data_IF_561653422064
#
_entry.id   IF_561653422064
#
_cell.length_a   1.000
_cell.length_b   1.000
_cell.length_c   1.000
_cell.angle_alpha   90.00
_cell.angle_beta   90.00
_cell.angle_gamma   90.00
#
_symmetry.space_group_name_H-M   'P 1'
#
loop_
_entity.id
_entity.type
_entity.pdbx_description
1 polymer ?
#
# COMPACT_ATOMS: atom_id res chain seq x y z
N UNK A 1 -23.52 11.02 -25.97
CA UNK A 1 -23.76 9.17 -26.10
C UNK A 1 -24.23 9.02 -25.14
N UNK A 2 -24.87 7.82 -25.09
CA UNK A 2 -25.14 7.19 -24.03
C UNK A 2 -24.02 6.41 -23.28
N UNK A 3 -23.60 6.49 -21.65
CA UNK A 3 -22.89 6.35 -21.68
C UNK A 3 -22.58 4.22 -21.91
N UNK A 4 -21.63 3.93 -21.81
CA UNK A 4 -21.67 2.43 -22.04
C UNK A 4 -21.51 1.65 -20.56
N UNK A 5 -22.19 0.67 -20.80
CA UNK A 5 -23.17 0.23 -19.08
C UNK A 5 -22.09 -1.45 -19.42
N UNK A 6 -21.36 -1.41 -18.04
CA UNK A 6 -20.83 -2.58 -18.04
C UNK A 6 -21.54 -3.86 -16.85
N UNK A 7 -21.29 -4.86 -17.04
CA UNK A 7 -21.75 -5.55 -16.17
C UNK A 7 -20.99 -5.66 -14.46
N UNK A 8 -21.37 -5.68 -13.07
CA UNK A 8 -20.65 -5.93 -12.17
C UNK A 8 -19.13 -6.70 -12.57
N UNK A 9 -19.45 -8.13 -13.29
CA UNK A 9 -18.69 -9.05 -13.33
C UNK A 9 -17.38 -8.69 -14.31
N UNK A 10 -17.50 -7.61 -15.44
CA UNK A 10 -16.78 -7.03 -16.26
C UNK A 10 -15.88 -5.70 -15.51
N UNK A 11 -16.57 -5.16 -14.23
CA UNK A 11 -15.76 -4.51 -13.47
C UNK A 11 -14.76 -4.73 -12.85
N UNK A 12 -15.48 -5.78 -12.39
CA UNK A 12 -14.29 -6.84 -11.43
C UNK A 12 -13.23 -7.30 -12.22
N UNK A 13 -13.36 -7.63 -13.42
CA UNK A 13 -12.32 -8.81 -14.55
C UNK A 13 -10.97 -6.99 -15.02
N UNK A 14 -12.03 -5.91 -15.31
CA UNK A 14 -11.24 -4.72 -15.41
C UNK A 14 -10.58 -4.50 -14.19
N UNK A 15 -10.56 -4.48 -13.17
CA UNK A 15 -9.98 -3.91 -11.92
C UNK A 15 -8.98 -4.90 -11.05
N UNK A 16 -9.51 -6.44 -11.66
CA UNK A 16 -8.24 -7.29 -11.40
C UNK A 16 -7.44 -7.09 -12.61
N UNK A 17 -7.42 -6.96 -13.25
CA UNK A 17 -6.40 -7.03 -14.40
C UNK A 17 -5.46 -5.79 -14.27
N UNK A 18 -6.23 -4.64 -14.30
CA UNK A 18 -5.31 -3.41 -13.87
C UNK A 18 -4.18 -3.70 -12.85
N UNK A 19 -5.00 -3.83 -11.26
CA UNK A 19 -4.39 -4.86 -10.54
C UNK A 19 -3.30 -5.85 -10.78
N UNK A 20 -2.97 -6.61 -11.79
CA UNK A 20 -2.15 -7.61 -12.32
C UNK A 20 -2.20 -9.27 -12.51
N UNK A 21 -3.54 -9.33 -11.79
CA UNK A 21 -3.98 -10.39 -11.24
C UNK A 21 -4.75 -11.38 -12.64
N UNK A 22 -4.83 -10.39 -13.96
CA UNK A 22 -4.82 -11.65 -14.92
C UNK A 22 -4.11 -12.28 -15.74
N UNK A 23 -2.65 -11.85 -15.39
CA UNK A 23 -2.00 -12.51 -15.84
C UNK A 23 -1.52 -13.99 -14.81
N UNK A 24 -1.09 -14.85 -15.22
CA UNK A 24 -0.54 -16.23 -13.85
C UNK A 24 0.81 -15.44 -13.73
N UNK A 25 1.37 -16.43 -12.06
CA UNK A 25 2.64 -15.70 -11.73
C UNK A 25 3.92 -16.55 -12.52
N UNK A 26 4.86 -15.68 -12.17
CA UNK A 26 6.12 -15.80 -13.03
C UNK A 26 6.36 -17.54 -12.84
N UNK A 27 6.76 -18.29 -13.26
CA UNK A 27 7.41 -19.45 -13.36
C UNK A 27 8.32 -19.45 -12.76
N UNK A 28 9.64 -19.82 -11.32
CA UNK A 28 10.55 -19.38 -11.24
C UNK A 28 10.93 -18.62 -11.02
N UNK A 29 12.32 -18.07 -10.82
CA UNK A 29 12.58 -16.99 -10.04
C UNK A 29 11.88 -15.63 -10.15
N UNK A 30 11.33 -14.68 -9.53
CA UNK A 30 11.33 -13.69 -9.78
C UNK A 30 11.97 -12.51 -9.98
N UNK A 31 12.04 -11.83 -11.07
CA UNK A 31 13.21 -10.71 -11.50
C UNK A 31 13.04 -9.56 -11.04
N UNK A 32 13.85 -8.84 -10.86
CA UNK A 32 13.97 -7.60 -10.36
C UNK A 32 12.78 -6.54 -11.05
N UNK A 33 13.06 -6.81 -12.64
CA UNK A 33 12.18 -6.02 -14.13
C UNK A 33 11.14 -6.27 -13.54
N UNK A 34 10.61 -7.46 -13.38
CA UNK A 34 9.32 -7.84 -12.95
C UNK A 34 8.66 -7.34 -11.57
N UNK A 35 9.24 -7.37 -10.44
CA UNK A 35 9.19 -6.16 -9.11
C UNK A 35 8.66 -4.92 -9.74
N UNK A 36 9.92 -4.06 -10.51
CA UNK A 36 9.72 -2.52 -10.68
C UNK A 36 8.77 -2.65 -12.22
N UNK A 37 8.07 -4.03 -12.54
CA UNK A 37 7.47 -3.30 -13.33
C UNK A 37 5.73 -3.64 -12.98
N UNK A 38 5.33 -4.78 -11.37
CA UNK A 38 4.35 -4.24 -10.57
C UNK A 38 4.37 -3.31 -9.82
N UNK A 39 5.51 -3.08 -9.16
CA UNK A 39 5.38 -1.90 -8.48
C UNK A 39 5.26 -0.53 -9.20
N UNK A 40 5.32 -0.41 -10.69
CA UNK A 40 5.03 0.61 -11.59
C UNK A 40 3.35 0.87 -12.15
N UNK A 41 3.04 -0.54 -12.06
CA UNK A 41 1.65 -0.47 -11.96
C UNK A 41 0.98 -0.64 -10.89
N UNK A 42 1.35 -1.40 -9.36
CA UNK A 42 0.55 -0.38 -8.86
C UNK A 42 1.26 1.01 -8.23
N UNK A 43 1.91 1.60 -8.37
CA UNK A 43 2.41 2.92 -7.45
C UNK A 43 2.95 3.35 -6.53
N UNK A 44 1.80 2.17 -5.44
CA UNK A 44 1.93 2.51 -4.25
C UNK A 44 2.15 1.18 -2.98
N UNK A 45 3.33 1.22 -2.18
CA UNK A 45 3.19 0.03 -1.49
C UNK A 45 2.68 0.64 0.33
N UNK A 46 1.94 0.72 0.45
CA UNK A 46 1.55 0.95 1.89
C UNK A 46 2.19 0.24 2.95
N UNK A 47 3.42 1.54 3.18
CA UNK A 47 3.87 0.66 4.90
C UNK A 47 2.96 0.76 5.72
N UNK A 48 3.04 0.06 6.72
CA UNK A 48 2.49 -0.61 8.11
C UNK A 48 3.20 -1.00 9.39
N UNK A 49 3.33 -0.42 10.30
CA UNK A 49 4.03 -0.80 11.28
C UNK A 49 3.70 -2.63 12.47
N UNK A 50 3.02 -3.11 11.95
CA UNK A 50 1.89 -4.05 12.34
C UNK A 50 2.50 -5.44 11.15
N UNK A 51 3.56 -6.37 12.16
CA UNK A 51 4.02 -7.13 11.51
C UNK A 51 4.25 -8.25 12.36
N UNK A 52 2.64 -8.63 11.51
CA UNK A 52 2.08 -10.23 11.84
C UNK A 52 2.71 -11.33 11.41
N UNK A 53 2.74 -11.18 10.00
CA UNK A 53 3.11 -11.92 9.10
C UNK A 53 5.06 -11.52 8.40
N UNK A 54 4.70 -10.49 8.07
CA UNK A 54 5.60 -9.54 7.07
C UNK A 54 5.19 -8.16 6.93
N UNK A 55 6.19 -7.09 7.24
CA UNK A 55 5.14 -5.64 7.00
C UNK A 55 4.39 -5.51 5.64
N UNK A 56 3.48 -4.53 5.99
CA UNK A 56 2.32 -5.00 5.13
C UNK A 56 3.36 -4.27 3.33
N UNK A 57 4.15 -3.83 3.00
CA UNK A 57 4.59 -3.07 2.02
C UNK A 57 5.29 -4.16 0.82
N UNK A 58 5.58 -5.55 1.99
CA UNK A 58 5.88 -6.81 1.09
C UNK A 58 5.24 -7.58 0.48
N UNK A 59 3.70 -7.57 0.76
CA UNK A 59 2.76 -8.47 0.81
C UNK A 59 1.46 -8.18 -0.89
N UNK A 60 1.53 -6.63 -1.24
CA UNK A 60 1.42 -6.48 -2.59
C UNK A 60 1.75 -7.10 -3.50
N UNK A 61 3.29 -7.30 -3.83
CA UNK A 61 4.33 -7.77 -4.61
C UNK A 61 4.19 -9.68 -4.42
N UNK A 62 3.84 -10.14 -3.41
CA UNK A 62 3.83 -11.42 -3.29
C UNK A 62 2.33 -11.82 -4.07
N UNK A 63 1.48 -11.20 -3.47
CA UNK A 63 0.22 -11.89 -4.22
C UNK A 63 0.29 -11.89 -5.45
N UNK A 64 1.37 -10.99 -6.08
CA UNK A 64 1.30 -10.75 -7.90
C UNK A 64 2.34 -11.71 -8.02
N UNK A 65 2.92 -12.03 -7.61
CA UNK A 65 4.53 -12.60 -7.92
C UNK A 65 4.69 -13.91 -7.29
N UNK A 66 3.86 -14.44 -6.76
CA UNK A 66 4.81 -15.34 -5.67
C UNK A 66 5.61 -15.17 -5.06
N UNK A 67 6.74 -16.22 -4.16
CA UNK A 67 7.77 -15.77 -3.73
C UNK A 67 8.94 -15.23 -4.10
N UNK A 68 9.53 -13.87 -3.61
CA UNK A 68 10.28 -12.92 -4.19
C UNK A 68 11.51 -13.03 -3.06
N UNK A 69 12.89 -12.37 -3.43
CA UNK A 69 13.29 -11.84 -2.30
C UNK A 69 13.07 -10.78 -2.01
N UNK A 70 12.79 -10.50 -0.28
CA UNK A 70 12.51 -9.26 0.48
C UNK A 70 13.92 -8.62 0.57
N UNK A 71 14.82 -8.63 0.81
CA UNK A 71 16.01 -7.98 0.44
C UNK A 71 16.04 -7.06 -0.73
N UNK A 72 15.74 -7.52 -1.98
CA UNK A 72 15.19 -6.92 -2.91
C UNK A 72 14.33 -5.49 -3.08
N UNK A 73 13.63 -5.33 -2.30
CA UNK A 73 12.54 -4.24 -2.25
C UNK A 73 13.34 -3.30 -1.50
N UNK A 74 13.42 -3.90 -0.04
CA UNK A 74 14.72 -3.48 1.00
C UNK A 74 15.78 -2.27 0.37
N UNK A 75 16.44 -3.56 -0.74
CA UNK A 75 17.27 -2.52 -1.96
C UNK A 75 16.80 -1.72 -2.52
N UNK A 76 15.54 -1.69 -3.28
CA UNK A 76 15.04 -0.43 -4.20
C UNK A 76 14.63 0.66 -3.23
N UNK A 77 14.26 0.14 -2.14
CA UNK A 77 13.66 1.32 -0.98
C UNK A 77 14.39 2.04 -0.54
N UNK A 78 15.84 1.32 0.21
CA UNK A 78 16.66 2.11 0.97
C UNK A 78 17.96 1.86 0.50
N UNK A 79 18.55 1.23 -0.32
CA UNK A 79 19.99 0.83 -0.86
C UNK A 79 20.35 2.05 -1.25
N UNK A 80 21.77 2.07 -1.85
CA UNK A 80 22.80 2.26 -2.60
C UNK A 80 22.10 3.11 -3.54
N UNK A 81 21.29 2.00 -4.87
CA UNK A 81 20.64 2.44 -5.91
C UNK A 81 19.22 1.80 -5.70
N UNK A 82 18.74 2.88 -4.79
CA UNK A 82 17.23 2.93 -4.65
C UNK A 82 16.30 3.42 -6.00
N UNK A 83 15.43 3.04 -6.09
CA UNK A 83 14.42 3.23 -6.92
C UNK A 83 12.81 4.01 -6.77
N UNK A 84 12.91 3.93 -5.06
CA UNK A 84 11.65 4.29 -4.64
C UNK A 84 11.94 5.45 -3.47
N UNK A 85 11.23 6.47 -2.97
CA UNK A 85 10.95 7.04 -1.65
C UNK A 85 9.81 6.45 -0.98
N UNK A 86 10.00 6.87 0.66
CA UNK A 86 8.84 7.43 1.40
C UNK A 86 8.55 8.49 1.18
N UNK A 87 6.93 8.12 1.43
CA UNK A 87 6.00 9.71 1.34
C UNK A 87 4.53 9.38 1.73
N UNK A 88 3.98 10.42 2.05
CA UNK A 88 2.53 10.55 2.45
C UNK A 88 1.94 10.20 1.18
N UNK A 89 1.34 9.09 0.99
CA UNK A 89 0.41 9.03 -0.19
C UNK A 89 -1.30 8.46 -0.06
N UNK A 90 -1.12 6.98 -0.17
CA UNK A 90 -2.40 6.32 0.35
C UNK A 90 -1.55 6.06 1.96
N UNK A 91 -2.01 7.14 3.03
CA UNK A 91 -0.91 6.68 4.56
C UNK A 91 0.59 7.01 4.07
N UNK A 92 1.40 6.53 4.36
CA UNK A 92 3.11 6.15 4.50
C UNK A 92 3.23 5.60 3.56
N UNK A 93 3.81 5.15 2.66
CA UNK A 93 4.13 4.43 1.56
C UNK A 93 5.13 4.63 0.59
N UNK A 94 5.65 3.53 0.38
CA UNK A 94 7.02 3.60 -0.69
C UNK A 94 6.21 3.86 -2.14
N UNK A 95 7.04 5.03 -2.93
CA UNK A 95 6.35 5.47 -3.47
C UNK A 95 7.86 5.35 -5.49
N UNK A 96 7.16 4.95 -6.51
CA UNK A 96 8.69 5.54 -7.12
C UNK A 96 8.83 6.79 -7.35
N UNK A 97 9.96 6.90 -8.06
CA UNK A 97 11.01 7.76 -8.16
C UNK A 97 9.97 9.33 -8.77
N UNK A 98 9.28 8.45 -10.35
CA UNK A 98 8.43 9.29 -10.94
C UNK A 98 7.15 10.25 -10.27
N UNK A 99 6.79 9.66 -9.34
CA UNK A 99 5.84 10.49 -8.27
C UNK A 99 6.70 11.70 -7.48
N UNK A 100 8.01 11.63 -7.51
CA UNK A 100 7.96 12.83 -6.43
C UNK A 100 8.10 14.07 -7.28
N UNK A 101 7.89 14.57 -8.18
CA UNK A 101 7.87 15.26 -8.43
C UNK A 101 6.46 16.30 -8.30
N UNK A 102 5.34 15.18 -9.02
CA UNK A 102 3.72 15.02 -8.09
C UNK A 102 3.49 15.35 -6.53
N UNK A 103 3.90 15.18 -6.14
CA UNK A 103 4.02 15.29 -4.33
C UNK A 103 4.84 16.51 -3.53
N UNK A 104 5.83 17.46 -4.51
CA UNK A 104 6.22 18.29 -4.29
C UNK A 104 5.68 19.54 -3.34
N UNK A 105 3.98 19.96 -4.55
CA UNK A 105 3.21 20.82 -3.85
C UNK A 105 2.73 20.55 -2.51
N UNK A 106 2.68 18.94 -2.11
CA UNK A 106 2.09 18.53 -0.72
C UNK A 106 3.35 19.07 0.11
N UNK A 107 4.50 19.01 -0.33
CA UNK A 107 5.78 19.37 0.44
C UNK A 107 5.65 20.22 0.81
N UNK A 108 5.79 21.82 0.17
CA UNK A 108 5.09 23.15 0.39
C UNK A 108 4.07 23.37 0.95
N UNK A 109 2.63 22.77 1.06
CA UNK A 109 1.64 23.02 1.40
C UNK A 109 2.33 22.82 3.15
N UNK A 110 2.94 21.70 3.05
CA UNK A 110 3.51 21.31 4.39
C UNK A 110 3.94 21.89 4.81
N UNK A 111 5.55 22.48 4.56
CA UNK A 111 6.43 23.55 4.91
C UNK A 111 5.66 24.90 5.39
N UNK A 112 4.41 25.49 4.71
CA UNK A 112 3.74 26.41 4.90
C UNK A 112 2.95 26.28 6.40
N UNK A 113 2.58 24.94 6.63
CA UNK A 113 1.75 24.62 7.97
C UNK A 113 0.19 24.10 7.23
N UNK A 114 -0.08 23.88 6.24
CA UNK A 114 -1.25 23.53 5.76
C UNK A 114 -1.41 22.05 5.60
N UNK A 115 -2.54 21.41 5.22
CA UNK A 115 -2.73 20.27 5.17
C UNK A 115 -1.97 18.91 6.38
N UNK A 116 -1.62 19.40 7.00
CA UNK A 116 -1.09 18.35 8.20
C UNK A 116 -1.58 18.73 9.36
N UNK A 117 -1.63 17.64 10.07
CA UNK A 117 -1.74 17.33 11.47
C UNK A 117 -1.42 18.67 12.68
N UNK A 118 -2.52 18.99 13.20
CA UNK A 118 -2.43 20.06 14.31
C UNK A 118 -0.89 20.42 15.40
N UNK A 119 -0.48 18.94 15.68
CA UNK A 119 0.09 19.06 16.13
C UNK A 119 1.60 19.18 15.50
N UNK A 120 1.79 19.08 14.09
CA UNK A 120 2.88 19.75 13.47
C UNK A 120 2.90 21.02 13.07
N UNK A 121 1.88 22.17 12.90
CA UNK A 121 1.51 23.45 12.64
C UNK A 121 2.78 24.08 12.76
N UNK A 122 2.95 24.03 14.83
CA UNK A 122 3.64 24.78 15.20
C UNK A 122 4.95 25.20 14.67
N UNK A 123 5.78 23.91 14.02
CA UNK A 123 6.94 23.85 13.39
C UNK A 123 7.05 24.49 12.24
N UNK A 124 6.26 24.76 11.46
CA UNK A 124 5.93 25.59 10.04
C UNK A 124 5.54 26.89 10.67
N UNK A 125 5.59 27.44 11.70
CA UNK A 125 5.44 28.69 11.81
C UNK A 125 6.10 29.21 13.59
N UNK A 126 6.05 29.11 14.71
CA UNK A 126 6.37 29.72 16.07
C UNK A 126 7.36 28.89 16.25
N UNK A 127 7.71 27.43 16.08
CA UNK A 127 8.88 26.75 16.49
C UNK A 127 9.67 26.30 14.78
N UNK A 128 9.71 27.28 14.05
CA UNK A 128 10.18 26.41 12.80
C UNK A 128 11.65 26.89 13.32
N UNK A 129 12.58 27.59 13.72
CA UNK A 129 13.51 27.73 14.19
C UNK A 129 14.16 25.94 14.66
N UNK A 130 13.39 25.68 15.56
CA UNK A 130 13.88 24.60 16.61
C UNK A 130 13.48 23.13 15.79
N UNK A 131 12.90 23.29 14.18
CA UNK A 131 13.23 22.28 13.12
C UNK A 131 14.37 22.22 12.16
N UNK A 132 14.44 23.65 12.04
CA UNK A 132 15.66 24.13 11.22
C UNK A 132 16.64 23.68 12.05
N UNK A 133 16.81 23.49 13.48
CA UNK A 133 18.44 23.10 13.89
C UNK A 133 18.61 22.13 14.15
N UNK A 134 17.01 21.53 14.02
CA UNK A 134 17.40 19.63 14.00
C UNK A 134 18.46 19.58 12.36
N UNK A 135 17.47 20.26 11.52
CA UNK A 135 17.92 19.87 9.78
C UNK A 135 19.12 19.93 9.97
N UNK A 136 19.75 21.28 10.50
CA UNK A 136 21.29 21.87 10.40
C UNK A 136 22.41 20.36 10.96
N UNK A 137 21.76 20.02 11.87
CA UNK A 137 22.54 18.49 12.75
C UNK A 137 22.73 17.54 11.99
N UNK A 138 21.20 17.25 10.86
CA UNK A 138 21.29 16.18 9.18
C UNK A 138 23.16 16.86 8.86
N UNK A 139 22.37 17.76 8.75
CA UNK A 139 23.61 18.30 7.83
C UNK A 139 24.84 18.54 7.95
N UNK A 140 25.44 18.94 9.35
CA UNK A 140 26.46 18.65 9.50
C UNK A 140 27.19 17.30 10.13
N UNK A 141 26.17 16.54 10.67
CA UNK A 141 26.32 14.75 11.55
C UNK A 141 26.14 13.85 10.40
N UNK A 142 25.34 14.35 9.37
CA UNK A 142 24.65 13.06 8.51
C UNK A 142 22.98 12.38 9.20
N UNK A 143 23.12 11.22 8.54
CA UNK A 143 21.58 10.82 8.83
C UNK A 143 21.50 10.50 10.07
N UNK A 144 20.07 10.99 11.24
CA UNK A 144 20.00 10.51 12.14
C UNK A 144 18.18 9.73 12.64
N UNK A 145 17.77 9.07 13.17
CA UNK A 145 16.67 8.84 13.67
C UNK A 145 16.31 9.75 14.97
N UNK A 146 15.13 9.39 15.04
CA UNK A 146 14.22 10.43 16.57
C UNK A 146 14.64 9.38 17.73
N UNK A 147 15.31 8.49 17.78
CA UNK A 147 16.03 7.78 19.18
C UNK A 147 17.55 8.50 19.97
N UNK A 148 17.99 9.20 18.33
CA UNK A 148 19.61 9.19 18.70
C UNK A 148 19.47 10.84 19.19
N UNK A 149 18.33 11.58 18.90
CA UNK A 149 17.68 12.92 19.90
C UNK A 149 17.93 12.33 21.19
N UNK A 150 17.50 11.28 21.32
CA UNK A 150 16.71 10.68 22.73
C UNK A 150 17.97 11.11 23.70
N UNK A 151 18.56 9.93 23.07
CA UNK A 151 19.74 9.54 23.78
C UNK A 151 21.14 10.99 24.23
N UNK A 152 21.06 11.96 23.31
CA UNK A 152 21.78 13.19 23.45
C UNK A 152 21.00 14.08 24.51
N UNK A 153 19.90 14.08 24.49
CA UNK A 153 18.60 14.73 25.94
C UNK A 153 19.42 14.27 27.04
N UNK A 154 19.51 12.54 27.26
CA UNK A 154 19.88 12.40 28.57
C UNK A 154 21.06 12.92 28.84
N UNK A 155 22.13 13.49 28.07
CA UNK A 155 23.38 14.30 28.54
C UNK A 155 23.57 15.66 28.32
N UNK A 156 22.42 16.64 27.88
CA UNK A 156 22.20 18.02 27.85
C UNK A 156 20.93 18.52 27.48
N UNK A 157 19.95 17.62 28.05
CA UNK A 157 18.56 18.20 28.79
C UNK A 157 17.53 19.67 27.89
N UNK A 158 17.88 19.31 27.15
CA UNK A 158 17.49 20.64 25.84
C UNK A 158 16.11 20.55 25.18
N UNK A 159 15.37 19.22 24.65
CA UNK A 159 14.38 19.46 24.43
C UNK A 159 13.24 18.05 24.84
N UNK A 160 12.00 18.42 24.65
CA UNK A 160 11.33 16.80 25.27
C UNK A 160 11.11 15.97 23.81
N UNK A 161 11.12 14.65 24.20
CA UNK A 161 11.71 13.31 23.61
C UNK A 161 10.07 13.68 21.82
N UNK A 162 8.82 13.60 22.05
CA UNK A 162 7.85 14.13 21.58
C UNK A 162 7.55 15.19 20.85
N UNK A 163 8.79 16.08 20.62
CA UNK A 163 8.79 17.70 20.23
C UNK A 163 9.98 17.17 18.87
N UNK A 164 11.35 16.60 19.47
CA UNK A 164 12.74 16.27 18.48
C UNK A 164 11.44 15.36 17.20
N UNK A 165 10.82 14.40 17.60
CA UNK A 165 10.57 13.51 16.86
C UNK A 165 9.48 13.94 16.02
N UNK A 166 8.56 15.28 16.73
CA UNK A 166 7.63 15.82 15.73
C UNK A 166 8.10 17.25 14.91
N UNK A 167 9.19 17.62 15.14
CA UNK A 167 10.08 18.07 14.56
C UNK A 167 10.57 17.65 12.83
N UNK A 168 11.44 16.23 13.10
CA UNK A 168 11.57 15.20 12.12
C UNK A 168 10.40 14.94 11.23
N UNK A 169 9.56 14.69 12.00
CA UNK A 169 8.54 14.28 10.80
C UNK A 169 7.69 15.65 10.28
N UNK A 170 8.01 16.56 10.49
CA UNK A 170 7.25 18.00 9.69
C UNK A 170 9.03 18.06 9.08
N UNK A 171 9.89 17.85 9.23
CA UNK A 171 10.94 18.41 8.09
C UNK A 171 10.73 17.31 7.02
N UNK A 172 10.42 15.86 6.98
CA UNK A 172 9.31 14.75 6.43
C UNK A 172 8.66 15.38 5.63
N UNK A 173 7.64 15.16 6.26
CA UNK A 173 6.29 16.14 5.61
C UNK A 173 6.44 16.91 4.39
N UNK A 174 7.40 17.85 5.21
CA UNK A 174 7.61 19.72 4.17
C UNK A 174 9.15 18.98 3.43
N UNK A 175 9.28 18.08 2.91
CA UNK A 175 10.33 17.36 2.03
C UNK A 175 11.74 18.02 2.48
N UNK A 176 12.06 18.42 3.43
CA UNK A 176 13.38 18.94 3.70
C UNK A 176 14.07 17.94 3.84
N UNK A 177 13.84 16.44 4.39
CA UNK A 177 14.70 15.24 5.05
C UNK A 177 13.17 14.20 3.67
N UNK A 178 14.22 13.42 3.93
CA UNK A 178 13.24 11.77 3.39
C UNK A 178 14.05 10.02 4.57
N UNK A 179 12.94 9.21 4.17
CA UNK A 179 13.76 8.15 4.75
C UNK A 179 14.96 7.76 4.08
N UNK A 180 16.52 7.87 4.53
CA UNK A 180 17.62 7.33 4.36
C UNK A 180 17.35 5.67 4.93
N UNK A 181 17.13 5.39 5.14
CA UNK A 181 17.00 3.60 6.07
C UNK A 181 16.07 3.40 6.97
N UNK A 182 16.09 2.09 7.27
CA UNK A 182 15.00 1.75 8.47
C UNK A 182 16.29 0.85 9.69
N UNK A 183 16.03 1.14 10.42
CA UNK A 183 16.79 0.25 11.75
C UNK A 183 16.04 0.04 12.66
N UNK A 184 16.48 -1.07 13.51
CA UNK A 184 15.78 -1.66 14.94
C UNK A 184 14.37 -2.37 14.72
N UNK A 185 13.20 -2.10 15.57
CA UNK A 185 12.13 -2.44 15.14
C UNK A 185 11.56 -1.16 14.02
N UNK A 186 12.38 -0.94 12.69
CA UNK A 186 11.51 -0.43 11.44
C UNK A 186 11.60 1.36 11.73
N UNK A 187 12.26 1.91 12.62
CA UNK A 187 12.52 3.34 12.70
C UNK A 187 13.08 3.72 11.37
N UNK A 188 12.54 5.16 11.41
CA UNK A 188 13.22 5.91 10.07
C UNK A 188 14.14 6.63 10.49
N UNK A 189 15.04 6.49 9.65
CA UNK A 189 16.55 7.16 9.43
C UNK A 189 16.17 8.07 8.56
N UNK A 190 16.98 9.36 8.78
CA UNK A 190 16.23 10.25 7.71
C UNK A 190 17.72 11.10 7.92
N UNK A 191 17.76 11.57 6.73
CA UNK A 191 18.63 12.55 5.47
C UNK A 191 18.02 13.67 5.05
N UNK A 192 18.95 14.68 4.25
CA UNK A 192 18.37 15.46 3.51
C UNK A 192 18.36 15.04 2.00
N UNK A 193 17.36 15.22 1.95
CA UNK A 193 16.19 14.83 0.87
C UNK A 193 17.42 15.14 -1.00
N UNK A 194 18.48 16.00 -0.73
CA UNK A 194 19.47 16.47 -1.76
C UNK A 194 20.08 14.83 -1.87
N UNK A 195 20.41 14.56 -0.41
CA UNK A 195 21.21 13.28 -0.22
C UNK A 195 20.86 12.09 -0.46
N UNK A 196 19.72 11.74 -0.48
CA UNK A 196 18.83 10.64 -0.64
C UNK A 196 17.93 10.34 -2.35
N UNK A 197 17.77 11.63 -2.45
CA UNK A 197 17.07 11.44 -3.83
C UNK A 197 17.84 11.86 -5.11
N UNK A 198 17.47 10.92 -5.90
CA UNK A 198 18.22 11.39 -7.14
C UNK A 198 18.70 12.57 -7.66
N UNK A 199 19.52 12.71 -8.01
CA UNK A 199 19.69 14.34 -8.74
C UNK A 199 19.13 14.74 -9.66
N UNK A 200 19.03 13.69 -10.59
CA UNK A 200 18.04 13.58 -11.84
C UNK A 200 16.73 13.68 -11.77
N UNK A 201 16.34 12.95 -10.56
CA UNK A 201 14.85 13.43 -9.94
C UNK A 201 14.77 14.53 -9.60
N UNK A 202 15.66 14.90 -9.08
CA UNK A 202 15.63 16.52 -8.20
C UNK A 202 15.44 17.69 -9.05
N UNK A 203 16.20 17.63 -10.57
CA UNK A 203 16.06 17.94 -11.45
C UNK A 203 14.70 18.13 -12.43
N UNK A 204 14.05 17.25 -12.22
CA UNK A 204 12.56 17.30 -12.93
C UNK A 204 11.46 18.14 -12.82
N UNK A 205 11.27 19.34 -13.75
CA UNK A 205 10.49 20.39 -12.96
C UNK A 205 9.09 19.67 -12.36
N UNK A 206 8.91 20.51 -11.19
CA UNK A 206 7.82 20.91 -10.70
C UNK A 206 6.48 21.17 -11.55
N UNK A 207 5.38 20.13 -11.77
CA UNK A 207 4.41 20.71 -12.12
C UNK A 207 3.35 21.73 -10.79
N UNK A 208 2.79 22.65 -11.81
CA UNK A 208 1.76 23.19 -10.52
C UNK A 208 0.85 22.16 -10.01
N UNK A 209 -0.10 22.61 -9.00
CA UNK A 209 -0.57 21.41 -8.00
C UNK A 209 -2.02 21.05 -9.28
N UNK A 210 -2.63 21.41 -9.86
CA UNK A 210 -4.00 21.09 -10.94
C UNK A 210 -2.90 20.06 -12.06
N UNK A 211 -1.98 20.41 -12.55
CA UNK A 211 -0.91 19.47 -12.84
C UNK A 211 -0.53 18.20 -12.32
N UNK A 212 -0.12 18.31 -11.19
CA UNK A 212 0.20 17.05 -10.38
C UNK A 212 -0.90 16.51 -10.22
N UNK A 213 -2.23 17.08 -9.44
CA UNK A 213 -3.64 16.27 -9.05
C UNK A 213 -4.17 15.54 -10.63
N UNK A 214 -3.52 16.50 -11.62
CA UNK A 214 -4.62 15.45 -12.75
C UNK A 214 -3.45 14.09 -13.38
N UNK A 215 -2.04 14.32 -13.38
CA UNK A 215 -1.26 13.03 -13.02
C UNK A 215 -1.53 12.01 -12.50
N UNK A 216 -1.70 12.25 -10.92
CA UNK A 216 -1.87 11.34 -10.13
C UNK A 216 -3.20 10.72 -9.60
N UNK A 217 -4.53 11.11 -10.81
CA UNK A 217 -5.35 10.81 -10.92
C UNK A 217 -5.39 9.87 -12.03
N UNK A 218 -5.01 10.09 -13.16
CA UNK A 218 -4.21 9.26 -14.30
C UNK A 218 -3.88 7.55 -13.56
N UNK A 219 -2.73 8.12 -13.24
CA UNK A 219 -2.09 7.11 -12.42
C UNK A 219 -2.74 6.29 -11.13
N UNK A 220 -3.43 6.56 -10.79
CA UNK A 220 -5.00 5.98 -9.52
C UNK A 220 -5.56 5.36 -11.12
N UNK A 221 -6.34 5.60 -11.81
CA UNK A 221 -7.22 5.39 -12.61
C UNK A 221 -6.40 3.80 -13.51
N UNK A 222 -5.13 4.25 -13.86
CA UNK A 222 -4.61 3.09 -14.21
C UNK A 222 -4.17 1.61 -13.24
N UNK A 223 -4.01 2.32 -12.18
CA UNK A 223 -4.08 1.04 -11.16
C UNK A 223 -5.17 0.48 -10.68
N UNK A 224 -6.76 1.38 -10.86
CA UNK A 224 -7.10 0.97 -10.35
C UNK A 224 -8.48 0.09 -11.83
N UNK A 225 -7.98 0.35 -12.96
CA UNK A 225 -8.58 0.46 -14.22
C UNK A 225 -10.33 0.77 -14.51
N UNK A 226 -11.42 0.51 -13.55
CA UNK A 226 -12.46 1.07 -13.38
C UNK A 226 -13.03 1.90 -12.14
N UNK A 227 -13.30 2.87 -12.03
CA UNK A 227 -13.16 3.49 -10.75
C UNK A 227 -14.57 4.46 -10.67
N UNK A 228 -14.66 4.69 -8.79
CA UNK A 228 -15.74 6.02 -8.86
C UNK A 228 -14.91 7.32 -8.88
N UNK A 229 -15.05 8.47 -8.73
CA UNK A 229 -14.55 9.73 -8.35
C UNK A 229 -13.89 9.92 -7.24
N UNK A 230 -14.77 9.28 -6.12
CA UNK A 230 -14.66 9.25 -4.55
C UNK A 230 -12.93 8.02 -5.03
N UNK A 231 -13.41 6.37 -5.63
CA UNK A 231 -12.13 6.07 -5.43
C UNK A 231 -10.34 6.58 -6.32
N UNK A 232 -11.03 7.37 -7.25
CA UNK A 232 -9.71 7.86 -7.71
C UNK A 232 -8.67 8.66 -7.05
N UNK A 233 -9.82 9.80 -6.15
CA UNK A 233 -8.96 10.72 -5.32
C UNK A 233 -8.39 9.75 -4.00
N UNK A 234 -9.38 8.94 -3.42
CA UNK A 234 -8.64 8.02 -2.68
C UNK A 234 -7.69 7.56 -2.68
N UNK A 235 -6.74 7.47 -3.54
CA UNK A 235 -5.90 6.72 -4.39
C UNK A 235 -4.58 7.11 -4.09
N UNK A 236 -4.63 8.51 -3.86
CA UNK A 236 -3.24 9.74 -3.65
C UNK A 236 -3.96 10.11 -2.79
N UNK A 237 -5.02 10.11 -1.79
CA UNK A 237 -5.63 10.73 -0.61
C UNK A 237 -5.70 12.47 -1.23
N UNK A 238 -6.47 12.53 -2.63
CA UNK A 238 -6.78 14.01 -2.58
C UNK A 238 -8.03 14.44 -2.37
N UNK A 239 -7.97 15.51 -2.08
CA UNK A 239 -9.65 16.08 -1.79
C UNK A 239 -10.52 16.24 -2.92
N UNK A 240 -11.68 17.00 -2.41
CA UNK A 240 -12.96 16.63 -3.51
C UNK A 240 -12.61 18.19 -4.71
N UNK A 241 -11.63 19.17 -4.38
CA UNK A 241 -11.08 20.12 -5.34
C UNK A 241 -10.56 19.47 -6.12
N UNK A 242 -10.38 18.12 -6.30
CA UNK A 242 -9.60 17.38 -7.62
C UNK A 242 -10.32 16.83 -8.75
N UNK A 243 -11.72 16.98 -8.14
CA UNK A 243 -12.80 16.17 -8.89
C UNK A 243 -13.02 16.81 -10.43
N UNK A 244 -12.45 18.56 -10.44
CA UNK A 244 -12.29 19.21 -11.81
C UNK A 244 -10.98 18.49 -12.77
N UNK A 245 -10.37 17.97 -11.95
CA UNK A 245 -8.95 16.73 -12.80
C UNK A 245 -9.74 15.61 -13.79
N UNK A 246 -10.05 15.22 -12.48
CA UNK A 246 -10.88 14.26 -13.42
C UNK A 246 -12.01 14.44 -14.64
N UNK A 247 -12.94 15.50 -14.94
CA UNK A 247 -13.69 16.21 -16.00
C UNK A 247 -12.65 16.54 -16.85
N UNK A 248 -11.13 17.18 -16.25
CA UNK A 248 -10.64 17.46 -17.80
C UNK A 248 -9.82 15.91 -18.21
N UNK A 249 -9.56 15.36 -17.95
CA UNK A 249 -9.09 14.03 -17.80
C UNK A 249 -10.66 13.37 -18.65
N UNK A 250 -11.67 13.16 -18.53
CA UNK A 250 -12.83 12.68 -19.41
C UNK A 250 -13.01 13.49 -20.76
N UNK A 251 -12.97 15.02 -20.60
CA UNK A 251 -12.65 15.29 -21.93
C UNK A 251 -11.72 15.31 -22.92
N UNK A 252 -10.71 14.69 -22.62
CA UNK A 252 -8.91 14.48 -23.05
C UNK A 252 -9.47 12.64 -23.59
N UNK A 253 -10.24 12.22 -22.99
CA UNK A 253 -10.47 10.95 -23.80
C UNK A 253 -9.66 9.70 -22.76
N UNK A 254 -9.13 10.22 -21.78
CA UNK A 254 -7.92 9.66 -20.96
C UNK A 254 -9.11 8.55 -19.84
N UNK A 255 -10.12 9.34 -19.51
CA UNK A 255 -10.95 8.71 -18.48
C UNK A 255 -12.15 8.30 -19.56
N UNK A 256 -12.91 7.37 -19.67
CA UNK A 256 -14.23 7.13 -20.41
C UNK A 256 -15.69 7.16 -19.48
N UNK A 257 -16.37 7.86 -18.83
CA UNK A 257 -17.20 7.92 -18.18
C UNK A 257 -18.30 6.61 -18.32
N UNK A 258 -18.36 5.68 -17.65
CA UNK A 258 -19.64 4.71 -17.75
C UNK A 258 -20.39 4.27 -16.69
N UNK A 259 -21.34 3.09 -16.56
CA UNK A 259 -22.05 2.83 -15.99
C UNK A 259 -21.50 1.31 -15.62
N UNK A 260 -21.87 1.07 -14.07
CA UNK A 260 -21.81 -0.44 -13.78
C UNK A 260 -23.12 -0.77 -13.07
N UNK A 261 -23.43 -2.18 -13.38
CA UNK A 261 -24.46 -2.69 -13.16
C UNK A 261 -24.92 -2.35 -11.36
N UNK A 262 -25.66 -1.84 -10.67
CA UNK A 262 -25.33 -2.59 -9.31
C UNK A 262 -24.97 -0.99 -8.20
N UNK A 263 -24.01 -0.30 -8.98
CA UNK A 263 -23.33 0.81 -8.83
C UNK A 263 -24.02 2.28 -8.92
N UNK A 264 -24.52 3.48 -8.09
CA UNK A 264 -24.96 4.10 -7.69
C UNK A 264 -24.73 4.94 -8.57
N UNK A 265 -23.10 5.21 -8.58
CA UNK A 265 -22.49 6.13 -9.07
C UNK A 265 -21.70 6.36 -10.30
N UNK A 266 -21.56 7.70 -11.26
CA UNK A 266 -20.89 7.46 -12.42
C UNK A 266 -19.64 6.53 -11.95
N UNK A 267 -19.04 5.89 -12.71
CA UNK A 267 -17.63 5.25 -13.25
C UNK A 267 -16.65 6.07 -14.20
N UNK A 268 -15.65 5.44 -14.20
CA UNK A 268 -14.76 6.35 -15.01
C UNK A 268 -13.94 5.46 -15.03
N UNK A 269 -13.80 4.34 -16.65
CA UNK A 269 -13.27 3.39 -17.14
C UNK A 269 -11.83 4.23 -17.77
N UNK A 270 -10.23 3.99 -17.11
CA UNK A 270 -8.87 4.50 -17.69
C UNK A 270 -9.18 3.66 -19.20
N UNK A 271 -8.78 4.75 -20.07
CA UNK A 271 -8.97 3.93 -21.59
C UNK A 271 -7.96 2.99 -22.24
N UNK A 272 -6.82 2.99 -21.21
CA UNK A 272 -6.14 1.69 -21.52
C UNK A 272 -6.58 0.43 -20.66
N UNK A 273 -7.38 0.48 -19.86
CA UNK A 273 -8.05 -0.87 -19.09
C UNK A 273 -8.16 -1.99 -20.17
N UNK A 274 -7.93 -3.04 -19.50
CA UNK A 274 -7.85 -4.11 -20.08
C UNK A 274 -8.97 -4.72 -19.89
N UNK A 275 -10.14 -5.71 -20.51
CA UNK A 275 -11.16 -6.33 -20.12
C UNK A 275 -10.71 -8.12 -20.71
N UNK A 276 -10.05 -8.32 -19.52
CA UNK A 276 -9.71 -10.18 -20.32
C UNK A 276 -11.22 -11.16 -19.80
N UNK A 277 -11.34 -12.33 -20.76
CA UNK A 277 -12.62 -12.90 -20.44
C UNK A 277 -12.65 -13.48 -19.57
N UNK A 278 -11.69 -13.66 -18.22
CA UNK A 278 -11.55 -14.11 -17.55
C UNK A 278 -10.22 -14.16 -16.47
N UNK A 279 -10.33 -14.22 -14.82
CA UNK A 279 -9.40 -13.90 -14.48
C UNK A 279 -9.21 -15.26 -13.73
N UNK A 280 -8.32 -15.82 -13.58
CA UNK A 280 -7.62 -16.80 -12.90
C UNK A 280 -6.53 -17.08 -11.85
N UNK A 281 -7.08 -15.91 -10.73
CA UNK A 281 -6.44 -15.41 -9.71
C UNK A 281 -5.88 -16.78 -8.39
N UNK A 282 -5.50 -16.54 -7.96
CA UNK A 282 -5.61 -17.13 -6.66
C UNK A 282 -4.13 -16.32 -5.55
N UNK A 283 -4.59 -15.56 -4.51
CA UNK A 283 -3.67 -14.89 -3.90
C UNK A 283 -4.53 -14.32 -2.04
N UNK A 284 -3.19 -14.49 -1.89
CA UNK A 284 -3.74 -13.76 -0.20
C UNK A 284 -3.70 -12.47 -0.16
N UNK A 285 -4.32 -11.66 0.19
CA UNK A 285 -4.53 -10.21 0.10
C UNK A 285 -3.88 -9.58 1.45
N UNK A 286 -3.36 -8.80 1.73
CA UNK A 286 -3.18 -7.74 2.78
C UNK A 286 -4.32 -6.68 3.24
N UNK A 287 -4.39 -6.22 4.36
CA UNK A 287 -5.65 -5.13 4.35
C UNK A 287 -5.28 -4.37 3.91
N UNK A 288 -4.16 -3.72 3.45
CA UNK A 288 -3.30 -2.50 2.99
C UNK A 288 -3.20 -2.91 1.53
N UNK A 289 -3.74 -3.63 0.52
CA UNK A 289 -3.60 -3.88 -0.74
C UNK A 289 -4.23 -2.90 -1.33
N UNK A 290 -3.81 -2.38 -2.55
CA UNK A 290 -4.40 -1.51 -3.27
C UNK A 290 -5.54 -1.92 -4.07
N UNK A 291 -6.17 -2.86 -4.14
CA UNK A 291 -7.18 -3.81 -4.45
C UNK A 291 -8.37 -3.65 -3.27
N UNK A 292 -8.02 -3.63 -2.20
CA UNK A 292 -9.00 -4.08 -0.84
C UNK A 292 -8.63 -2.85 0.04
N UNK A 293 -7.89 -1.88 0.08
CA UNK A 293 -7.75 -0.78 0.64
C UNK A 293 -8.83 -0.05 1.19
N UNK A 294 -9.65 0.40 -0.02
CA UNK A 294 -10.93 0.93 0.42
C UNK A 294 -12.66 0.16 0.10
N UNK A 295 -12.45 0.22 1.81
CA UNK A 295 -13.70 -1.12 2.20
C UNK A 295 -15.18 -0.66 1.14
N UNK A 296 -15.45 0.97 0.90
CA UNK A 296 -16.43 0.62 -0.29
C UNK A 296 -16.53 0.23 -1.53
N UNK A 297 -15.19 -0.16 -1.95
CA UNK A 297 -15.29 -0.77 -3.39
C UNK A 297 -15.01 -1.66 -3.00
N UNK A 298 -14.55 -2.53 -2.29
CA UNK A 298 -14.61 -3.68 -1.89
C UNK A 298 -15.93 -4.18 -2.13
N UNK A 299 -17.01 -3.71 -1.42
CA UNK A 299 -17.94 -4.49 -0.95
C UNK A 299 -18.71 -3.95 -2.66
N UNK A 300 -18.52 -3.03 -3.00
CA UNK A 300 -19.17 -3.01 -4.63
C UNK A 300 -18.32 -3.69 -5.35
N UNK A 301 -17.37 -4.24 -5.44
CA UNK A 301 -16.90 -5.28 -6.25
C UNK A 301 -17.21 -6.63 -6.18
N UNK A 302 -16.94 -6.66 -5.18
CA UNK A 302 -16.77 -8.47 -4.33
C UNK A 302 -18.27 -8.79 -3.75
N UNK A 303 -19.06 -7.81 -3.52
CA UNK A 303 -20.30 -7.73 -2.39
C UNK A 303 -20.03 -8.38 -1.31
N UNK A 304 -18.46 -8.35 -0.65
CA UNK A 304 -17.99 -8.26 1.00
C UNK A 304 -18.05 -7.37 1.59
N UNK A 305 -18.28 -7.57 3.10
CA UNK A 305 -17.97 -6.50 4.09
C UNK A 305 -17.02 -6.94 4.45
N UNK A 306 -15.81 -6.38 3.93
CA UNK A 306 -14.29 -6.56 5.03
C UNK A 306 -14.27 -5.39 5.84
N UNK A 307 -13.61 -5.58 7.27
CA UNK A 307 -13.18 -4.65 8.24
C UNK A 307 -12.00 -5.79 8.80
N UNK A 308 -10.78 -4.55 9.10
CA UNK A 308 -9.86 -5.06 10.12
C UNK A 308 -9.91 -4.71 11.39
N UNK A 309 -9.70 -5.87 12.18
CA UNK A 309 -10.45 -6.42 13.40
C UNK A 309 -8.74 -5.83 14.18
N UNK A 310 -7.80 -5.58 14.24
CA UNK A 310 -6.70 -5.23 14.69
C UNK A 310 -7.11 -4.33 16.15
N UNK A 311 -7.62 -2.88 15.71
CA UNK A 311 -7.89 -2.24 16.89
C UNK A 311 -9.40 -2.94 17.53
N UNK A 312 -9.98 -3.86 17.33
CA UNK A 312 -11.07 -4.63 17.96
C UNK A 312 -10.55 -5.23 18.88
N UNK A 313 -11.26 -5.31 20.05
CA UNK A 313 -11.19 -6.47 21.33
C UNK A 313 -11.37 -7.61 20.99
N UNK A 314 -10.54 -8.86 21.61
CA UNK A 314 -10.18 -9.93 20.78
C UNK A 314 -12.00 -10.73 21.02
N UNK A 315 -12.33 -10.54 22.33
CA UNK A 315 -14.05 -11.03 22.69
C UNK A 315 -15.21 -10.35 21.93
N UNK A 316 -14.46 -9.56 20.73
CA UNK A 316 -15.42 -9.05 20.13
C UNK A 316 -15.42 -8.95 18.17
N UNK A 317 -14.03 -9.72 17.90
CA UNK A 317 -13.58 -9.74 16.99
C UNK A 317 -14.56 -11.59 16.09
N UNK A 318 -15.11 -11.18 15.05
CA UNK A 318 -15.77 -11.57 14.29
C UNK A 318 -14.75 -13.08 13.42
N UNK A 319 -13.38 -12.90 12.86
CA UNK A 319 -13.09 -13.29 11.77
C UNK A 319 -11.16 -13.54 12.36
N UNK A 320 -11.16 -12.67 13.24
CA UNK A 320 -9.56 -12.57 13.77
C UNK A 320 -9.40 -11.32 14.23
N UNK A 321 -8.06 -11.90 14.06
CA UNK A 321 -7.05 -9.98 14.25
C UNK A 321 -5.91 -9.56 13.30
N UNK A 322 -5.32 -10.70 12.41
CA UNK A 322 -4.75 -9.99 11.34
C UNK A 322 -5.73 -10.57 10.06
N UNK A 323 -6.58 -10.37 9.37
CA UNK A 323 -7.56 -11.28 8.54
C UNK A 323 -7.08 -10.50 7.18
N UNK A 324 -6.34 -12.09 6.27
CA UNK A 324 -6.27 -12.13 5.01
C UNK A 324 -7.83 -12.17 3.70
N UNK A 325 -8.35 -11.39 3.25
CA UNK A 325 -9.01 -11.81 2.42
C UNK A 325 -8.07 -12.93 1.28
N UNK A 326 -9.15 -13.86 0.84
CA UNK A 326 -8.00 -14.60 -0.41
C UNK A 326 -8.95 -14.55 -1.71
N UNK A 327 -8.59 -14.23 -2.77
CA UNK A 327 -8.53 -13.97 -4.08
C UNK A 327 -8.70 -15.37 -4.60
N UNK A 328 -10.16 -16.05 -5.08
CA UNK A 328 -9.74 -17.39 -5.64
C UNK A 328 -10.51 -17.40 -7.13
N UNK A 329 -10.01 -16.99 -8.57
CA UNK A 329 -10.99 -16.47 -9.97
C UNK A 329 -10.97 -15.10 -9.45
N UNK A 330 -12.22 -15.16 -9.53
CA UNK A 330 -13.15 -13.52 -9.70
C UNK A 330 -13.37 -12.91 -8.49
N UNK A 331 -13.27 -13.87 -7.11
CA UNK A 331 -13.89 -13.78 -5.66
C UNK A 331 -13.04 -13.69 -4.80
N UNK A 332 -13.83 -12.82 -3.82
CA UNK A 332 -12.82 -13.40 -2.92
C UNK A 332 -13.88 -14.49 -1.76
N UNK A 333 -12.98 -15.57 -1.93
CA UNK A 333 -13.42 -17.28 -1.62
C UNK A 333 -13.58 -17.10 -0.23
N UNK A 334 -12.37 -16.69 0.77
CA UNK A 334 -12.10 -17.00 2.13
C UNK A 334 -11.63 -15.56 3.06
N UNK A 335 -12.13 -15.52 4.30
CA UNK A 335 -10.66 -14.49 5.30
C UNK A 335 -10.03 -15.38 6.28
N UNK A 336 -9.01 -15.61 6.30
CA UNK A 336 -8.01 -16.12 7.02
C UNK A 336 -7.28 -15.48 7.89
N UNK A 337 -7.49 -15.85 9.22
CA UNK A 337 -6.19 -15.20 10.28
C UNK A 337 -5.16 -15.62 10.67
N UNK A 338 -3.67 -14.64 9.99
CA UNK A 338 -2.37 -15.68 10.16
C UNK A 338 -1.76 -15.17 11.00
N UNK A 339 -1.01 -15.56 11.32
CA UNK A 339 0.27 -15.32 11.89
C UNK A 339 1.55 -16.17 11.73
N UNK A 340 2.72 -15.51 11.54
CA UNK A 340 4.27 -16.07 11.58
C UNK A 340 4.53 -16.57 12.65
N UNK A 341 4.62 -17.55 13.36
CA UNK A 341 5.08 -17.94 14.46
C UNK A 341 6.63 -18.06 14.25
N UNK A 342 7.37 -17.58 14.54
CA UNK A 342 8.60 -17.57 13.95
C UNK A 342 9.22 -18.19 15.33
N UNK A 343 8.61 -18.48 16.18
CA UNK A 343 9.05 -19.14 17.56
C UNK A 343 9.06 -20.82 17.45
N UNK A 344 7.71 -21.08 17.12
CA UNK A 344 7.33 -22.43 16.46
C UNK A 344 8.17 -22.86 15.26
N UNK A 345 8.27 -21.82 14.29
CA UNK A 345 9.01 -21.99 12.80
C UNK A 345 7.61 -22.13 11.67
N UNK A 346 6.43 -21.86 12.69
CA UNK A 346 5.50 -22.20 11.43
C UNK A 346 4.53 -21.05 11.24
N UNK A 347 3.87 -21.38 9.69
CA UNK A 347 2.83 -19.93 9.59
C UNK A 347 1.25 -20.58 10.01
N UNK A 348 0.70 -20.28 11.14
CA UNK A 348 -0.21 -20.16 11.87
C UNK A 348 -1.67 -19.69 11.48
N UNK A 349 -2.44 -20.29 10.93
CA UNK A 349 -3.86 -20.30 10.53
C UNK A 349 -4.77 -20.40 11.77
N UNK A 350 -4.73 -19.18 12.22
CA UNK A 350 -5.63 -18.91 13.65
C UNK A 350 -7.24 -19.28 13.81
N UNK A 351 -7.49 -19.17 11.96
CA UNK A 351 -8.94 -19.14 11.36
C UNK A 351 -8.91 -19.09 10.11
N UNK A 352 -10.14 -19.81 9.93
CA UNK A 352 -10.45 -20.02 8.21
C UNK A 352 -11.64 -20.12 7.95
N UNK A 353 -12.48 -18.94 7.34
CA UNK A 353 -14.15 -19.24 7.04
C UNK A 353 -13.99 -19.01 5.59
N UNK A 354 -14.94 -19.24 5.02
CA UNK A 354 -15.71 -19.47 3.72
C UNK A 354 -16.21 -18.15 3.15
N UNK A 355 -16.37 -17.51 2.06
CA UNK A 355 -17.28 -16.69 2.10
C UNK A 355 -18.49 -17.15 1.30
N UNK A 356 -19.62 -16.92 1.07
CA UNK A 356 -20.74 -17.24 0.31
C UNK A 356 -20.42 -17.16 -1.05
N UNK A 357 -20.62 -18.72 -2.13
CA UNK A 357 -20.72 -18.42 -3.31
C UNK A 357 -18.41 -19.08 -3.28
N UNK A 358 -18.38 -19.47 -2.88
CA UNK A 358 -16.76 -19.61 -2.79
C UNK A 358 -16.66 -20.96 -3.90
N UNK A 359 -16.15 -20.69 -4.91
CA UNK A 359 -15.65 -21.80 -5.69
C UNK A 359 -15.09 -23.07 -4.87
N UNK A 360 -15.46 -24.72 -5.07
CA UNK A 360 -15.47 -25.73 -5.00
C UNK A 360 -13.50 -26.10 -4.91
N UNK A 361 -13.12 -25.39 -5.74
CA UNK A 361 -11.33 -25.47 -5.44
C UNK A 361 -10.80 -24.37 -4.69
N UNK A 362 -11.46 -23.60 -4.06
CA UNK A 362 -10.99 -22.39 -3.08
C UNK A 362 -10.17 -23.23 -2.08
N UNK A 363 -10.70 -24.27 -1.57
CA UNK A 363 -9.88 -24.69 -0.15
C UNK A 363 -8.51 -25.08 -1.01
N UNK A 364 -8.22 -25.97 -1.59
CA UNK A 364 -7.11 -26.62 -2.14
C UNK A 364 -6.15 -25.20 -2.69
N UNK A 365 -6.69 -24.26 -3.15
CA UNK A 365 -5.49 -23.20 -4.21
C UNK A 365 -5.32 -22.20 -2.68
N UNK A 366 -6.26 -22.17 -1.53
CA UNK A 366 -5.96 -21.88 -0.38
C UNK A 366 -4.64 -22.17 0.79
N UNK A 367 -4.61 -24.16 0.68
CA UNK A 367 -4.10 -24.51 1.16
C UNK A 367 -2.28 -24.31 0.14
N UNK A 368 -2.78 -24.27 -1.25
CA UNK A 368 -1.23 -24.32 -2.05
C UNK A 368 -0.74 -22.79 -1.68
N UNK A 369 -1.25 -21.55 -1.53
CA UNK A 369 -1.18 -20.24 -1.24
C UNK A 369 -0.10 -19.92 0.25
N UNK A 370 -1.07 -20.72 1.24
CA UNK A 370 -0.70 -20.91 2.60
C UNK A 370 0.75 -21.09 2.24
N UNK A 371 1.19 -22.77 1.92
CA UNK A 371 2.12 -23.65 2.02
C UNK A 371 3.56 -22.59 0.62
N UNK A 372 3.12 -21.45 -0.27
CA UNK A 372 3.78 -20.72 -0.75
C UNK A 372 4.14 -19.53 0.30
N UNK A 373 3.49 -19.31 1.00
CA UNK A 373 3.45 -17.98 1.75
C UNK A 373 4.37 -18.53 2.91
N UNK A 374 4.61 -19.73 3.64
CA UNK A 374 5.34 -19.90 4.35
C UNK A 374 6.73 -20.57 4.02
N UNK A 375 6.90 -21.08 2.76
CA UNK A 375 8.13 -21.07 2.36
C UNK A 375 8.74 -19.35 2.08
N UNK A 376 8.17 -18.43 1.79
CA UNK A 376 8.57 -17.52 1.19
C UNK A 376 8.56 -16.10 2.99
N UNK A 377 7.99 -16.76 3.79
CA UNK A 377 8.41 -16.30 5.17
C UNK A 377 9.43 -16.84 5.93
N UNK A 378 10.06 -17.95 5.18
CA UNK A 378 11.44 -19.08 5.51
C UNK A 378 10.87 -19.90 6.61
N UNK A 379 9.52 -20.25 7.18
CA UNK A 379 9.01 -20.85 8.20
C UNK A 379 8.94 -22.16 7.09
N UNK A 380 9.01 -23.31 8.02
CA UNK A 380 9.01 -24.88 7.98
C UNK A 380 7.69 -25.68 7.45
N UNK A 381 6.66 -24.68 8.10
CA UNK A 381 5.17 -25.43 7.65
C UNK A 381 4.23 -24.53 7.78
N UNK A 382 2.94 -24.86 7.75
CA UNK A 382 1.50 -24.21 8.27
C UNK A 382 0.61 -24.92 9.50
N UNK A 383 0.36 -24.81 10.27
CA UNK A 383 -0.39 -24.92 11.12
C UNK A 383 -1.67 -24.92 11.30
N UNK A 384 -2.58 -25.24 11.50
CA UNK A 384 -4.04 -24.94 11.17
C UNK A 384 -4.38 -25.24 12.94
N UNK A 385 -5.25 -23.63 13.33
CA UNK A 385 -6.08 -23.85 14.11
C UNK A 385 -7.50 -24.32 13.92
N UNK A 386 -8.49 -24.98 15.34
CA UNK A 386 -9.26 -25.48 14.54
C UNK A 386 -10.69 -24.41 15.00
N UNK A 387 -10.47 -23.60 13.94
CA UNK A 387 -11.50 -22.11 14.19
C UNK A 387 -11.59 -21.95 12.29
N UNK A 388 -13.27 -22.21 12.52
CA UNK A 388 -13.88 -21.71 11.23
C UNK A 388 -13.98 -22.51 10.35
N UNK A 389 -14.65 -22.52 9.26
CA UNK A 389 -15.46 -23.72 8.63
C UNK A 389 -14.15 -24.58 7.49
N UNK A 390 -13.39 -23.44 7.25
CA UNK A 390 -11.97 -24.28 6.45
C UNK A 390 -11.33 -24.91 7.24
N UNK A 391 -10.97 -25.21 8.56
CA UNK A 391 -10.77 -25.20 9.03
C UNK A 391 -9.61 -26.48 9.31
N UNK A 392 -11.10 -27.64 9.50
CA UNK A 392 -10.99 -28.76 8.87
C UNK A 392 -10.33 -29.30 7.99
N UNK A 393 -10.74 -28.71 6.54
CA UNK A 393 -10.32 -29.17 5.12
C UNK A 393 -8.97 -28.94 4.93
N UNK A 394 -8.59 -27.53 5.52
CA UNK A 394 -7.16 -27.21 5.39
C UNK A 394 -6.33 -27.91 6.43
N UNK A 395 -6.88 -28.51 7.53
CA UNK A 395 -5.80 -29.17 8.42
C UNK A 395 -5.30 -30.83 7.23
N UNK A 396 -6.25 -31.10 6.76
CA UNK A 396 -6.07 -32.14 5.75
C UNK A 396 -5.23 -32.17 4.72
N UNK A 397 -5.50 -30.87 3.88
CA UNK A 397 -4.97 -30.48 2.98
C UNK A 397 -3.21 -30.36 3.08
N UNK A 398 -3.10 -29.62 3.90
CA UNK A 398 -1.62 -29.16 4.08
C UNK A 398 -0.82 -30.38 5.17
N UNK A 399 -1.71 -31.12 5.43
CA UNK A 399 -0.84 -33.02 6.06
C UNK A 399 0.02 -33.69 4.60
N UNK A 400 -0.98 -33.45 3.73
CA UNK A 400 -0.39 -34.24 2.39
C UNK A 400 0.69 -33.81 1.68
#
# INVERSE_FOLDING_TARGET
MKAETLSLEEARRIALAAQGFASPRPAGTVTAGRMAATTGRLAIHQIDSVNVLARAHYLPLFSRLGAYPRARLDADAWGRKRRLFEYWAHEASLLPFDLHPLLRWRMEQADRGEGMWARMRGFAGERRDEAMAVLERIRAGGPLAASDLREEKARSGWWEWSDAKTALEWLFWAGHVTTAARRGSFERVYDLTERVIPADVLALPTPDKAEAQRRLLERGARALGIATASDLRDYFRLKPEADARIAELAEEGVLLAVRVEGWRQPAFLHAGAKLPRRVDAAALLVPFDPLIWDRARVERLFGIRYRIEIYTPPEKRVHGYYVLPFLCGERIAARVDLKADRQAGVLRVQSAWAEPGAPAEAPQRLADELALMARWLELGGVAVAPRGDLAGTLAVLLRA
#
